data_IF_008640865061
#
_entry.id   IF_008640865061
#
_cell.length_a   1.000
_cell.length_b   1.000
_cell.length_c   1.000
_cell.angle_alpha   90.00
_cell.angle_beta   90.00
_cell.angle_gamma   90.00
#
_symmetry.space_group_name_H-M   'P 1'
#
loop_
_entity.id
_entity.type
_entity.pdbx_description
1 polymer ?
#
# COMPACT_ATOMS: atom_id res chain seq x y z
N UNK A 1 0.56 -13.06 -4.22
CA UNK A 1 0.53 -12.21 -5.42
C UNK A 1 -0.21 -10.59 -4.56
N UNK A 2 0.54 -9.77 -5.04
CA UNK A 2 -0.19 -8.38 -4.20
C UNK A 2 -0.86 -6.81 -4.67
N UNK A 3 -1.90 -6.22 -4.36
CA UNK A 3 -1.91 -5.47 -5.01
C UNK A 3 -1.54 -4.00 -4.73
N UNK A 4 -1.11 -3.44 -5.95
CA UNK A 4 0.12 -1.94 -6.14
C UNK A 4 -0.72 -1.17 -6.45
N UNK A 5 -1.76 -0.39 -6.51
CA UNK A 5 -2.20 0.47 -6.66
C UNK A 5 -2.17 2.19 -6.92
N UNK A 6 -0.29 2.63 -6.40
CA UNK A 6 0.33 3.01 -5.95
C UNK A 6 0.27 4.37 -7.44
N UNK A 7 0.24 3.88 -8.33
CA UNK A 7 0.64 4.73 -9.28
C UNK A 7 -0.27 5.60 -9.31
N UNK A 8 -1.49 5.54 -9.24
CA UNK A 8 -3.33 6.37 -9.17
C UNK A 8 -3.91 6.31 -8.33
N UNK A 9 -3.13 6.61 -7.43
CA UNK A 9 -3.32 7.13 -6.35
C UNK A 9 -3.56 8.58 -5.94
N UNK A 10 -4.83 9.37 -6.27
CA UNK A 10 -5.17 10.57 -5.84
C UNK A 10 -4.98 11.21 -4.86
N UNK A 11 -5.57 11.35 -3.98
CA UNK A 11 -5.54 11.54 -2.51
C UNK A 11 -6.15 10.37 -1.61
N UNK A 12 -6.26 10.98 -0.20
CA UNK A 12 -6.76 10.20 0.95
C UNK A 12 -6.85 10.75 2.13
N UNK A 13 -7.77 10.00 2.86
CA UNK A 13 -7.35 10.35 4.71
C UNK A 13 -7.41 9.11 5.20
N UNK A 14 -6.65 9.25 6.48
CA UNK A 14 -6.63 7.62 7.25
C UNK A 14 -6.92 9.13 8.74
N UNK A 15 -7.45 7.83 9.72
CA UNK A 15 -7.35 8.26 11.06
C UNK A 15 -7.01 7.58 12.27
N UNK A 16 -5.57 7.50 13.07
CA UNK A 16 -5.56 6.66 13.55
C UNK A 16 -5.73 7.48 14.96
N UNK A 17 -6.10 8.46 15.50
CA UNK A 17 -6.31 8.82 16.51
C UNK A 17 -7.17 7.80 17.60
N UNK A 18 -7.97 6.74 17.40
CA UNK A 18 -8.26 5.77 18.19
C UNK A 18 -7.28 4.74 18.02
N UNK A 19 -6.84 4.24 19.41
CA UNK A 19 -5.48 2.77 19.25
C UNK A 19 -5.99 1.64 18.79
N UNK A 20 -5.15 1.23 18.14
CA UNK A 20 -5.26 0.09 17.35
C UNK A 20 -6.54 0.08 16.05
N UNK A 21 -7.13 1.17 15.72
CA UNK A 21 -7.82 1.41 14.66
C UNK A 21 -6.94 2.52 13.45
N UNK A 22 -7.17 2.11 12.23
CA UNK A 22 -7.10 2.91 11.55
C UNK A 22 -7.59 2.25 10.47
N UNK A 23 -8.40 4.06 10.35
CA UNK A 23 -10.18 3.59 9.48
C UNK A 23 -9.53 5.18 8.94
N UNK A 24 -10.22 4.90 6.97
CA UNK A 24 -10.20 6.24 6.26
C UNK A 24 -10.62 6.05 4.80
N UNK A 25 -10.36 6.61 3.80
CA UNK A 25 -10.42 6.39 2.53
C UNK A 25 -9.36 6.79 1.63
N UNK A 26 -9.16 6.08 0.17
CA UNK A 26 -8.28 5.98 -0.42
C UNK A 26 -8.71 6.54 -2.00
N UNK A 27 -8.43 7.29 -2.56
CA UNK A 27 -9.08 7.43 -4.07
C UNK A 27 -8.30 7.44 -5.29
N UNK A 28 -8.27 6.69 -5.94
CA UNK A 28 -7.99 5.85 -6.94
C UNK A 28 -8.43 6.75 -8.49
N UNK A 29 -7.34 6.93 -9.71
CA UNK A 29 -7.48 7.47 -10.77
C UNK A 29 -9.61 6.93 -11.38
N UNK A 30 -9.85 7.70 -11.77
CA UNK A 30 -10.91 6.74 -12.93
C UNK A 30 -11.74 6.16 -11.79
N UNK A 31 -11.73 5.56 -10.70
CA UNK A 31 -12.98 5.05 -9.30
C UNK A 31 -13.87 6.26 -9.01
N UNK A 32 -15.04 6.19 -9.49
CA UNK A 32 -16.10 6.75 -8.57
C UNK A 32 -16.23 6.65 -7.03
N UNK A 33 -15.78 5.40 -6.53
CA UNK A 33 -15.85 4.83 -5.49
C UNK A 33 -14.03 5.35 -4.36
N UNK A 34 -14.06 6.05 -3.83
CA UNK A 34 -12.59 5.75 -3.22
C UNK A 34 -12.91 4.24 -2.22
N UNK A 35 -11.18 3.65 -1.91
CA UNK A 35 -11.37 2.49 -1.27
C UNK A 35 -11.74 3.15 0.30
N UNK A 36 -12.08 2.58 0.89
CA UNK A 36 -13.01 2.77 2.27
C UNK A 36 -11.88 1.77 2.86
N UNK A 37 -10.93 1.88 4.26
CA UNK A 37 -9.91 1.32 4.53
C UNK A 37 -11.09 1.26 6.29
N UNK A 38 -10.69 0.11 6.91
CA UNK A 38 -10.96 -0.01 8.15
C UNK A 38 -10.09 -1.10 8.58
N UNK A 39 -8.80 -0.37 9.25
CA UNK A 39 -7.91 -1.62 9.49
C UNK A 39 -7.70 -1.53 11.01
N UNK A 40 -7.47 -3.11 11.61
CA UNK A 40 -7.06 -3.06 12.83
C UNK A 40 -5.51 -2.77 13.07
N UNK A 41 -4.97 -2.45 13.88
CA UNK A 41 -3.69 -2.01 14.47
C UNK A 41 -3.33 -0.32 14.14
N UNK A 42 -2.10 -0.21 14.67
CA UNK A 42 -1.41 1.26 14.01
C UNK A 42 0.04 1.22 13.18
N UNK A 43 -0.40 2.54 12.69
CA UNK A 43 1.12 2.95 11.90
C UNK A 43 2.21 2.90 12.69
N UNK A 44 3.33 3.37 11.92
CA UNK A 44 4.61 3.71 12.81
C UNK A 44 4.48 4.99 13.49
N UNK A 45 5.21 4.94 14.42
CA UNK A 45 5.49 6.62 15.40
C UNK A 45 5.60 7.32 14.69
N UNK A 46 5.60 8.09 13.30
CA UNK A 46 5.74 9.29 12.70
C UNK A 46 4.63 9.22 12.45
N UNK A 47 3.09 8.25 12.33
CA UNK A 47 2.10 8.59 11.98
C UNK A 47 1.35 7.98 12.78
N UNK A 48 1.64 7.52 13.87
CA UNK A 48 0.27 6.57 15.73
C UNK A 48 -0.01 7.92 15.90
N UNK A 49 -1.03 7.71 15.98
CA UNK A 49 -1.69 9.12 16.87
C UNK A 49 -2.82 9.74 16.34
N UNK A 50 -2.16 9.90 14.49
CA UNK A 50 -2.22 11.18 13.79
C UNK A 50 -3.52 10.84 13.65
N UNK A 51 -4.50 11.75 12.80
CA UNK A 51 -5.23 11.86 11.33
C UNK A 51 -4.51 12.63 10.19
N UNK A 52 -4.42 12.08 9.30
CA UNK A 52 -3.73 12.53 8.35
C UNK A 52 -4.12 12.31 6.73
N UNK A 53 -4.03 13.05 6.09
CA UNK A 53 -4.05 13.63 4.71
C UNK A 53 -2.73 12.35 3.10
N UNK A 54 -3.37 12.00 2.42
CA UNK A 54 -2.45 11.91 1.43
C UNK A 54 -2.65 12.69 0.24
N UNK A 55 -1.26 13.70 0.44
CA UNK A 55 -1.53 14.86 -0.95
C UNK A 55 -0.81 14.10 -2.04
N UNK A 56 -1.41 14.32 -3.32
CA UNK A 56 -0.11 13.78 -4.70
C UNK A 56 -0.19 15.39 -5.03
N UNK A 57 1.35 16.01 -4.71
CA UNK A 57 2.12 17.21 -5.39
C UNK A 57 2.43 17.13 -6.45
N UNK A 58 3.13 15.74 -7.34
CA UNK A 58 3.03 15.61 -8.95
C UNK A 58 1.97 15.16 -9.47
N UNK A 59 1.73 15.35 -10.65
CA UNK A 59 1.00 14.82 -11.65
C UNK A 59 1.64 13.37 -11.75
N UNK A 60 0.00 12.58 -11.93
CA UNK A 60 0.39 11.21 -12.28
C UNK A 60 1.29 10.80 -13.46
N UNK A 61 2.11 10.61 -13.50
CA UNK A 61 3.60 10.49 -14.50
C UNK A 61 2.75 9.76 -15.68
N UNK A 62 3.51 10.35 -17.18
CA UNK A 62 2.90 10.10 -18.36
C UNK A 62 2.85 8.75 -18.65
N UNK A 63 4.31 8.00 -18.18
CA UNK A 63 4.49 6.45 -18.87
C UNK A 63 3.04 5.59 -17.89
N UNK A 64 2.65 6.04 -16.90
CA UNK A 64 1.26 5.34 -16.18
C UNK A 64 0.41 4.64 -16.92
N UNK A 65 0.30 3.77 -17.66
CA UNK A 65 -1.44 3.82 -18.21
C UNK A 65 -2.44 3.44 -17.61
N UNK A 66 -3.13 2.99 -18.74
CA UNK A 66 -4.25 3.04 -17.85
C UNK A 66 -4.88 2.22 -16.62
N UNK A 67 -5.30 2.42 -15.58
CA UNK A 67 -5.57 1.53 -14.28
C UNK A 67 -6.44 0.26 -14.66
N UNK A 68 -6.04 -0.77 -14.10
CA UNK A 68 -7.03 -1.85 -13.70
C UNK A 68 -7.12 -2.42 -12.29
N UNK A 69 -8.50 -2.02 -12.01
CA UNK A 69 -8.88 -2.33 -11.08
C UNK A 69 -10.24 -3.85 -10.64
N UNK A 70 -10.03 -4.41 -12.18
CA UNK A 70 -10.91 -5.40 -11.82
C UNK A 70 -10.58 -6.65 -10.22
N UNK A 71 -11.31 -6.70 -9.70
CA UNK A 71 -11.49 -7.28 -8.10
C UNK A 71 -10.64 -6.67 -7.40
N UNK A 72 -10.15 -5.23 -7.12
CA UNK A 72 -10.30 -4.64 -5.99
C UNK A 72 -11.85 -4.18 -5.11
N UNK A 73 -11.87 -4.35 -3.72
CA UNK A 73 -12.83 -4.28 -3.32
C UNK A 73 -12.90 -2.56 -3.14
N UNK A 74 -14.27 -2.44 -2.79
CA UNK A 74 -14.30 -0.76 -2.30
C UNK A 74 -13.93 -0.93 -1.01
N UNK A 75 -14.42 -1.99 -0.13
CA UNK A 75 -14.42 -2.17 1.46
C UNK A 75 -13.34 -3.00 1.36
N UNK A 76 -11.86 -2.57 2.31
CA UNK A 76 -10.66 -2.67 2.70
C UNK A 76 -10.94 -2.73 4.04
N UNK A 77 -11.61 -4.38 4.97
CA UNK A 77 -11.45 -4.24 5.80
C UNK A 77 -10.45 -5.37 6.30
N UNK A 78 -9.60 -5.42 6.97
CA UNK A 78 -8.96 -6.10 7.38
C UNK A 78 -7.61 -5.27 8.87
N UNK A 79 -6.34 -6.32 8.71
CA UNK A 79 -5.05 -5.91 9.54
C UNK A 79 -4.15 -4.70 8.99
N UNK A 80 -3.72 -4.16 9.61
CA UNK A 80 -2.47 -2.89 9.15
C UNK A 80 -0.98 -3.78 9.36
N UNK A 81 -0.75 -3.61 7.67
CA UNK A 81 0.83 -3.67 7.98
C UNK A 81 2.09 -2.62 8.61
N UNK A 82 2.81 -2.45 7.26
CA UNK A 82 3.61 -1.20 8.28
C UNK A 82 3.14 -0.38 7.31
N UNK A 83 2.99 0.81 7.60
CA UNK A 83 2.66 1.71 7.62
C UNK A 83 3.45 3.44 8.17
N UNK A 84 3.93 3.93 7.00
CA UNK A 84 4.87 5.21 7.07
C UNK A 84 5.13 5.94 6.54
N UNK A 85 5.43 7.62 6.89
CA UNK A 85 5.44 8.51 5.72
C UNK A 85 7.55 8.71 5.89
N UNK A 86 8.32 8.45 6.68
CA UNK A 86 9.61 8.64 7.16
C UNK A 86 10.49 7.90 6.34
N UNK A 87 10.12 6.78 5.15
CA UNK A 87 10.73 5.99 4.56
C UNK A 87 11.75 6.74 4.04
N UNK A 88 12.70 7.16 3.58
CA UNK A 88 13.67 7.63 2.74
C UNK A 88 14.23 7.44 1.34
N UNK A 89 13.56 7.29 0.44
CA UNK A 89 13.90 7.04 -1.07
C UNK A 89 14.49 7.51 -1.69
N UNK A 90 15.45 7.24 -2.96
CA UNK A 90 15.65 7.72 -4.05
C UNK A 90 14.81 8.23 -4.61
N UNK A 91 14.69 9.39 -5.22
CA UNK A 91 13.71 10.10 -6.17
C UNK A 91 14.33 10.75 -7.51
N UNK A 92 13.94 10.13 -8.68
CA UNK A 92 14.53 11.22 -9.70
C UNK A 92 13.45 12.36 -10.47
N UNK A 93 14.56 13.19 -10.60
CA UNK A 93 13.58 14.60 -10.93
C UNK A 93 13.09 15.08 -12.49
N UNK A 94 13.34 13.90 -13.33
CA UNK A 94 13.12 13.49 -14.73
C UNK A 94 11.93 13.39 -15.33
N UNK A 95 11.22 13.60 -15.80
CA UNK A 95 10.06 12.64 -16.81
C UNK A 95 10.60 11.92 -17.28
N UNK A 96 9.44 10.66 -17.52
CA UNK A 96 10.07 9.29 -18.15
C UNK A 96 10.58 9.33 -19.49
N UNK A 97 10.12 10.35 -20.19
CA UNK A 97 11.45 10.46 -21.96
C UNK A 97 12.61 10.97 -21.38
N UNK A 98 13.02 11.85 -20.79
CA UNK A 98 14.51 12.24 -20.36
C UNK A 98 14.65 10.97 -19.47
N UNK A 99 14.33 10.51 -18.14
CA UNK A 99 15.01 9.28 -17.97
C UNK A 99 15.53 7.91 -19.07
N UNK A 100 14.39 7.78 -19.88
CA UNK A 100 15.19 6.86 -20.73
C UNK A 100 16.07 7.85 -21.67
N UNK A 101 16.03 8.53 -21.92
CA UNK A 101 17.13 9.21 -23.05
C UNK A 101 18.22 9.01 -22.10
N UNK A 102 18.14 9.48 -21.23
CA UNK A 102 19.73 9.10 -20.46
C UNK A 102 20.18 7.58 -20.39
N UNK A 103 19.19 6.97 -19.59
CA UNK A 103 19.50 5.77 -19.67
C UNK A 103 20.15 4.91 -20.92
N UNK A 104 19.63 5.56 -21.96
CA UNK A 104 20.25 4.83 -23.01
C UNK A 104 21.32 5.94 -23.93
N UNK A 105 21.67 6.67 -23.38
CA UNK A 105 22.91 7.97 -23.22
C UNK A 105 24.10 7.33 -22.49
N UNK A 106 24.20 6.53 -21.59
CA UNK A 106 24.78 5.94 -20.50
C UNK A 106 24.67 7.24 -19.18
N UNK A 107 24.05 8.17 -19.09
CA UNK A 107 24.26 9.23 -18.11
C UNK A 107 23.15 8.75 -17.36
N UNK A 108 23.20 8.72 -15.88
CA UNK A 108 22.35 8.20 -14.63
C UNK A 108 21.56 9.69 -14.17
N UNK A 109 20.25 9.95 -14.58
CA UNK A 109 19.65 10.96 -14.06
C UNK A 109 20.13 11.45 -12.58
N UNK A 110 19.63 12.78 -12.38
CA UNK A 110 19.81 13.18 -11.25
C UNK A 110 18.94 13.01 -10.26
N UNK A 111 19.59 12.25 -8.86
CA UNK A 111 18.60 11.87 -7.52
C UNK A 111 18.83 12.66 -6.58
N UNK A 112 17.41 12.88 -5.94
CA UNK A 112 17.31 13.41 -4.36
C UNK A 112 16.27 12.12 -3.69
N UNK A 113 16.90 12.52 -2.32
CA UNK A 113 16.41 11.85 -1.21
C UNK A 113 15.04 12.32 -1.06
N UNK A 114 14.16 11.73 -1.25
CA UNK A 114 12.68 12.07 -0.78
C UNK A 114 12.23 11.05 0.49
N UNK A 115 11.01 11.79 1.45
CA UNK A 115 10.47 10.87 2.41
C UNK A 115 9.09 10.28 1.30
N UNK A 116 9.15 9.21 1.61
CA UNK A 116 7.40 8.15 1.34
C UNK A 116 6.83 8.03 1.77
N UNK A 117 5.86 7.58 1.04
CA UNK A 117 4.78 7.20 2.01
C UNK A 117 4.76 5.56 1.35
N UNK A 118 5.09 4.80 2.75
CA UNK A 118 4.66 3.61 2.61
C UNK A 118 3.29 3.36 3.34
N UNK A 119 1.85 2.62 2.73
CA UNK A 119 1.35 2.14 3.20
C UNK A 119 0.97 1.08 2.91
N UNK A 120 0.61 -0.20 3.43
CA UNK A 120 0.63 -1.47 3.62
C UNK A 120 -0.41 -2.17 4.66
N UNK A 121 -1.66 -3.02 3.69
CA UNK A 121 -2.65 -3.75 4.50
C UNK A 121 -2.79 -5.22 3.97
N UNK A 122 -3.28 -5.79 5.07
CA UNK A 122 -3.81 -6.98 4.75
C UNK A 122 -5.86 -7.29 4.24
N UNK A 123 -5.95 -6.97 3.39
CA UNK A 123 -7.29 -7.05 2.82
C UNK A 123 -7.82 -8.33 3.37
N UNK A 124 -9.03 -8.77 3.82
CA UNK A 124 -10.11 -9.76 4.35
C UNK A 124 -10.51 -10.27 2.61
N UNK A 125 -10.56 -9.51 1.43
CA UNK A 125 -11.27 -9.89 0.19
C UNK A 125 -10.53 -9.96 -0.41
N UNK A 126 -8.96 -8.57 -0.28
CA UNK A 126 -8.00 -8.51 -1.46
C UNK A 126 -6.84 -9.04 -1.30
N UNK A 127 -6.45 -9.53 0.03
CA UNK A 127 -4.81 -9.95 0.45
C UNK A 127 -4.35 -8.92 0.78
N UNK A 128 -2.70 -8.93 0.36
CA UNK A 128 -1.87 -8.03 0.60
C UNK A 128 -2.09 -6.33 -0.14
N UNK A 129 -2.21 -5.83 0.42
CA UNK A 129 -2.35 -3.98 -1.44
C UNK A 129 -0.83 -3.23 0.04
N UNK A 130 -0.60 -2.67 -0.95
CA UNK A 130 1.08 -2.23 -0.43
C UNK A 130 0.48 -0.88 -1.53
N UNK A 131 0.71 0.79 -1.15
CA UNK A 131 1.28 1.87 -1.71
C UNK A 131 2.42 1.79 -0.92
N UNK A 132 3.62 2.44 -1.67
CA UNK A 132 4.33 2.95 -1.81
C UNK A 132 4.92 4.36 -3.14
N UNK A 133 5.24 5.33 -2.22
CA UNK A 133 5.45 6.43 -3.35
C UNK A 133 6.54 7.73 -2.67
N UNK A 134 7.12 8.24 -3.35
CA UNK A 134 8.10 9.47 -2.90
C UNK A 134 7.03 10.70 -3.55
N UNK A 135 6.43 10.13 -4.37
CA UNK A 135 5.12 11.58 -5.44
C UNK A 135 4.10 11.68 -4.16
N UNK A 136 3.81 10.51 -3.20
CA UNK A 136 2.88 11.28 -2.64
C UNK A 136 3.19 11.51 -1.01
N UNK A 137 3.00 12.90 -0.21
CA UNK A 137 3.08 13.50 0.48
C UNK A 137 2.05 12.99 1.58
N UNK A 138 2.42 13.37 2.78
CA UNK A 138 1.48 13.28 3.82
C UNK A 138 1.39 14.57 4.68
N UNK A 139 0.06 14.85 5.10
CA UNK A 139 -0.08 16.35 5.85
C UNK A 139 -0.83 15.80 7.07
N UNK A 140 -0.29 15.85 8.01
CA UNK A 140 -0.77 15.78 9.36
C UNK A 140 -1.87 16.68 10.19
N UNK A 141 -3.41 16.46 10.44
CA UNK A 141 -4.65 17.10 10.95
C UNK A 141 -5.21 16.96 12.36
N UNK A 142 -4.79 18.12 12.64
CA UNK A 142 -5.27 18.35 14.10
C UNK A 142 -3.50 17.82 15.02
N UNK A 143 -4.34 17.73 16.01
CA UNK A 143 -3.23 16.93 17.26
C UNK A 143 -3.23 15.82 17.19
N UNK A 144 -2.49 15.17 17.56
CA UNK A 144 -1.81 13.71 18.18
C UNK A 144 -2.33 13.01 19.18
N UNK A 145 -3.31 12.17 19.13
CA UNK A 145 -4.17 11.51 20.12
C UNK A 145 -3.26 11.12 21.52
N UNK A 146 -2.31 10.23 20.59
CA UNK A 146 -1.09 9.16 21.16
C UNK A 146 -0.05 9.36 20.47
N UNK A 147 0.87 8.52 21.48
CA UNK A 147 1.90 8.41 20.66
C UNK A 147 2.40 6.75 21.54
N UNK A 148 3.09 5.98 20.60
CA UNK A 148 2.62 4.51 21.07
C UNK A 148 4.63 4.18 21.87
N UNK A 149 4.60 3.78 22.74
CA UNK A 149 6.11 3.57 23.40
C UNK A 149 6.61 2.52 22.48
N UNK A 150 8.07 2.06 22.70
CA UNK A 150 8.97 1.21 22.11
C UNK A 150 8.05 0.17 22.34
N UNK A 151 8.38 -0.64 23.26
CA UNK A 151 7.52 -1.87 23.40
C UNK A 151 6.13 -2.14 22.22
N UNK A 152 5.51 -0.96 22.49
CA UNK A 152 4.23 -1.23 21.85
C UNK A 152 4.45 -1.40 19.71
N UNK A 153 5.63 -0.37 19.67
CA UNK A 153 5.85 -0.36 18.40
C UNK A 153 6.30 -1.82 18.15
N UNK A 154 7.53 -2.53 18.75
CA UNK A 154 8.36 -3.79 18.70
C UNK A 154 6.98 -4.62 18.42
N UNK A 155 6.12 -4.69 19.57
CA UNK A 155 5.08 -5.60 19.43
C UNK A 155 4.07 -5.22 18.07
N UNK A 156 3.90 -4.26 18.06
CA UNK A 156 3.14 -4.27 16.37
C UNK A 156 3.53 -4.44 15.18
N UNK A 157 5.14 -4.41 15.27
CA UNK A 157 6.35 -4.62 13.88
C UNK A 157 6.21 -6.01 13.60
N UNK A 158 6.33 -6.82 14.98
CA UNK A 158 6.55 -8.24 15.09
C UNK A 158 5.11 -8.74 14.43
N UNK A 159 3.32 -8.54 14.78
CA UNK A 159 2.20 -8.32 14.65
C UNK A 159 2.60 -8.55 12.87
N UNK A 160 2.97 -7.01 12.23
CA UNK A 160 2.79 -6.91 10.85
C UNK A 160 3.41 -8.00 10.30
N UNK A 161 4.74 -8.69 10.53
CA UNK A 161 5.49 -9.40 10.23
C UNK A 161 5.11 -10.99 9.91
N UNK A 162 3.82 -11.34 11.19
CA UNK A 162 3.66 -12.59 11.49
C UNK A 162 2.60 -12.47 10.24
N UNK A 163 1.33 -11.84 10.17
CA UNK A 163 0.58 -11.77 9.36
C UNK A 163 1.06 -11.64 8.07
N UNK A 164 2.25 -11.55 7.39
CA UNK A 164 2.86 -11.53 6.26
C UNK A 164 3.15 -13.41 5.89
N UNK A 165 3.44 -13.47 7.06
CA UNK A 165 3.67 -15.50 6.92
C UNK A 165 2.59 -15.87 6.82
N UNK A 166 1.84 -15.79 7.65
CA UNK A 166 0.13 -16.47 7.39
C UNK A 166 -0.20 -16.12 5.90
N UNK A 167 -0.57 -14.79 5.60
CA UNK A 167 -0.74 -14.83 4.29
C UNK A 167 -0.08 -15.61 2.99
N UNK A 168 1.08 -15.85 3.04
CA UNK A 168 1.77 -16.57 2.65
C UNK A 168 1.63 -17.98 2.50
N UNK A 169 1.37 -18.46 3.45
CA UNK A 169 0.89 -19.83 4.00
C UNK A 169 -0.69 -20.25 3.38
N UNK A 170 -1.28 -19.14 3.33
CA UNK A 170 -3.10 -18.92 3.09
C UNK A 170 -2.96 -19.55 1.21
N UNK A 171 -1.57 -18.55 0.72
CA UNK A 171 -1.69 -18.53 -0.88
C UNK A 171 -1.44 -20.24 -1.15
N UNK A 172 0.00 -20.44 -0.19
CA UNK A 172 0.32 -21.45 -0.57
C UNK A 172 -0.68 -22.59 -0.59
N UNK A 173 -1.29 -23.02 0.57
CA UNK A 173 -2.52 -23.92 0.34
C UNK A 173 -3.51 -23.55 -0.63
N UNK A 174 -3.74 -22.73 -0.82
CA UNK A 174 -5.14 -22.17 -2.10
C UNK A 174 -4.36 -22.54 -3.66
N UNK A 175 -2.99 -22.64 -3.47
CA UNK A 175 -2.53 -23.32 -5.30
C UNK A 175 -2.39 -24.35 -5.00
N UNK A 176 -2.10 -25.05 -4.15
CA UNK A 176 -1.54 -26.53 -4.04
C UNK A 176 -3.47 -27.14 -4.22
N UNK A 177 -4.39 -26.59 -3.26
CA UNK A 177 -5.71 -26.95 -3.77
C UNK A 177 -6.31 -26.50 -4.75
N UNK A 178 -5.76 -25.82 -5.73
CA UNK A 178 -6.53 -25.48 -7.35
C UNK A 178 -5.43 -26.34 -8.26
N UNK A 179 -4.53 -27.10 -7.56
CA UNK A 179 -3.47 -27.87 -8.58
C UNK A 179 -4.24 -29.69 -8.78
N UNK A 180 -4.64 -29.62 -7.61
CA UNK A 180 -5.38 -31.09 -7.02
C UNK A 180 -7.04 -30.86 -7.87
N UNK A 181 -7.77 -29.66 -8.17
CA UNK A 181 -8.87 -29.51 -8.61
C UNK A 181 -9.19 -29.55 -10.13
N UNK A 182 -7.89 -29.35 -10.23
CA UNK A 182 -7.76 -29.72 -11.74
C UNK A 182 -7.55 -31.11 -12.67
N UNK A 183 -6.37 -31.54 -11.37
CA UNK A 183 -6.29 -33.06 -11.94
C UNK A 183 -7.39 -33.87 -12.04
N UNK A 184 -8.51 -33.28 -11.20
CA UNK A 184 -9.91 -34.39 -10.74
C UNK A 184 -10.82 -34.37 -11.93
N UNK A 185 -11.02 -33.41 -12.90
CA UNK A 185 -11.83 -33.23 -14.01
C UNK A 185 -11.59 -34.15 -15.31
N UNK A 186 -10.20 -34.79 -15.59
CA UNK A 186 -9.62 -35.43 -16.50
C UNK A 186 -9.85 -37.07 -16.67
N UNK A 187 -11.04 -37.86 -15.52
CA UNK A 187 -10.73 -39.08 -15.83
C UNK A 187 -12.34 -39.46 -15.28
N UNK A 188 -13.13 -39.44 -16.65
CA UNK A 188 -14.68 -39.75 -17.24
C UNK A 188 -14.93 -39.67 -18.56
N UNK A 189 -14.11 -40.08 -19.97
CA UNK A 189 -15.25 -40.47 -20.65
C UNK A 189 -14.73 -41.45 -21.58
N UNK A 190 -15.94 -42.41 -21.42
CA UNK A 190 -15.42 -43.81 -22.28
C UNK A 190 -14.77 -44.21 -23.74
#
# INVERSE_FOLDING_TARGET
MAWRPTDWVVEGELDNTTMNWTIGWVRLRDRDEPLQLKLLGNPYPDLAGWKFRIVRPDPIPDWVGEPNYEGIATDQSGTIGDVTADQMLQHYECSSQEFVRRMRAGDRPPTTLRKSLYLEWYSNRNGRVVIQSTRLAVERVGERSFELTEEQWLEQAKQNQDEIHHFMSQLGDALTESDVAEDSDTTEED
#
